data_IF_249317324326
#
_entry.id   IF_249317324326
#
_cell.length_a   1.000
_cell.length_b   1.000
_cell.length_c   1.000
_cell.angle_alpha   90.00
_cell.angle_beta   90.00
_cell.angle_gamma   90.00
#
_symmetry.space_group_name_H-M   'P 1'
#
loop_
_entity.id
_entity.type
_entity.pdbx_description
1 polymer ?
#
# COMPACT_ATOMS: atom_id res chain seq x y z
N UNK A 1 5.59 0.26 -10.67
CA UNK A 1 4.10 0.40 -10.38
C UNK A 1 2.81 0.93 -10.66
N UNK A 2 3.06 1.26 -11.96
CA UNK A 2 1.90 2.07 -12.65
C UNK A 2 0.68 1.85 -13.10
N UNK A 3 0.39 0.66 -12.97
CA UNK A 3 -0.88 0.30 -13.89
C UNK A 3 -1.72 -0.67 -13.00
N UNK A 4 -1.70 -1.38 -11.49
CA UNK A 4 -1.93 -2.41 -11.14
C UNK A 4 -3.24 -2.65 -9.74
N UNK A 5 -3.13 -1.76 -9.47
CA UNK A 5 -4.28 -1.61 -7.76
C UNK A 5 -4.89 -0.80 -7.93
N UNK A 6 -6.05 -0.83 -8.74
CA UNK A 6 -8.04 -0.34 -9.05
C UNK A 6 -7.95 -0.56 -7.31
N UNK A 7 -8.15 -0.22 -6.55
CA UNK A 7 -9.44 0.43 -5.65
C UNK A 7 -9.92 -0.95 -4.87
N UNK A 8 -9.24 -0.81 -3.44
CA UNK A 8 -10.10 -1.60 -2.02
C UNK A 8 -10.11 -0.85 -0.87
N UNK A 9 -11.38 0.24 -0.55
CA UNK A 9 -12.25 0.43 0.83
C UNK A 9 -10.64 1.79 1.48
N UNK A 10 -11.16 2.80 1.47
CA UNK A 10 -12.30 3.43 3.15
C UNK A 10 -11.19 3.51 4.26
N UNK A 11 -10.05 3.47 4.45
CA UNK A 11 -8.96 3.83 5.03
C UNK A 11 -8.07 4.57 5.53
N UNK A 12 -7.86 5.51 5.97
CA UNK A 12 -7.55 6.70 5.63
C UNK A 12 -5.89 7.08 5.07
N UNK A 13 -5.93 8.15 3.95
CA UNK A 13 -4.90 8.42 2.74
C UNK A 13 -3.89 8.05 2.48
N UNK A 14 -4.11 8.05 1.26
CA UNK A 14 -2.94 7.70 0.47
C UNK A 14 -2.89 6.73 -0.56
N UNK A 15 -3.17 6.26 -1.68
CA UNK A 15 -2.90 5.79 -3.56
C UNK A 15 -3.16 6.30 -4.40
N UNK A 16 -1.71 6.75 -5.13
CA UNK A 16 -2.29 7.69 -6.41
C UNK A 16 -2.62 7.12 -7.53
N UNK A 17 -3.61 7.32 -8.43
CA UNK A 17 -3.68 7.30 -9.76
C UNK A 17 -4.43 8.00 -10.68
N UNK A 18 -3.82 9.24 -11.33
CA UNK A 18 -4.48 9.98 -12.27
C UNK A 18 -4.19 11.47 -11.82
N UNK A 19 -2.98 12.07 -12.20
CA UNK A 19 -2.58 13.32 -11.72
C UNK A 19 -3.39 14.89 -12.41
N UNK A 20 -4.91 14.89 -12.87
CA UNK A 20 -5.84 15.92 -12.80
C UNK A 20 -6.52 16.03 -12.25
N UNK A 21 -7.63 15.05 -11.33
CA UNK A 21 -8.30 15.19 -10.54
C UNK A 21 -8.48 15.40 -8.98
N UNK A 22 -7.62 14.82 -8.76
CA UNK A 22 -7.29 14.59 -7.31
C UNK A 22 -6.08 15.93 -6.98
N UNK A 23 -5.51 16.62 -7.53
CA UNK A 23 -4.92 17.65 -6.96
C UNK A 23 -5.41 18.02 -5.36
N UNK A 24 -6.34 18.66 -5.58
CA UNK A 24 -6.93 19.30 -4.25
C UNK A 24 -7.28 18.59 -3.12
N UNK A 25 -7.34 17.38 -3.08
CA UNK A 25 -7.82 16.23 -2.15
C UNK A 25 -6.52 15.37 -1.80
N UNK A 26 -5.58 15.96 -1.75
CA UNK A 26 -4.30 14.95 -1.41
C UNK A 26 -3.28 15.91 -0.92
N UNK A 27 -3.40 15.23 0.45
CA UNK A 27 -2.82 15.78 1.89
C UNK A 27 -1.43 15.39 1.72
N UNK A 28 -1.00 14.24 1.60
CA UNK A 28 0.38 13.81 1.77
C UNK A 28 0.78 13.01 0.70
N UNK A 29 1.81 12.94 -0.40
CA UNK A 29 2.54 11.94 -1.38
C UNK A 29 3.79 11.65 -0.28
N UNK A 30 3.70 9.90 -0.58
CA UNK A 30 4.70 9.17 -0.16
C UNK A 30 5.43 8.59 -1.36
N UNK A 31 7.01 8.88 -1.08
CA UNK A 31 8.32 8.50 -2.11
C UNK A 31 8.45 6.85 -1.40
N UNK A 32 8.11 5.91 -2.29
CA UNK A 32 8.09 4.46 -2.02
C UNK A 32 8.81 4.21 -3.32
N UNK A 33 9.86 3.02 -2.73
CA UNK A 33 10.75 2.02 -4.09
C UNK A 33 9.55 1.31 -4.84
N UNK A 34 9.79 1.88 -6.38
CA UNK A 34 8.96 1.25 -7.50
C UNK A 34 9.06 -0.33 -7.83
N UNK A 35 9.06 -0.90 -6.64
CA UNK A 35 9.29 -2.36 -7.16
C UNK A 35 8.20 -3.31 -7.24
N UNK A 36 8.07 -4.77 -7.79
CA UNK A 36 7.32 -5.46 -7.56
C UNK A 36 6.68 -5.62 -5.98
N UNK A 37 6.84 -5.26 -5.04
CA UNK A 37 6.30 -4.91 -3.35
C UNK A 37 6.36 -3.62 -3.25
N UNK A 38 6.29 -2.97 -4.15
CA UNK A 38 5.38 -1.61 -3.37
C UNK A 38 4.14 -1.16 -3.04
N UNK A 39 2.96 -2.01 -3.23
CA UNK A 39 1.56 -2.17 -2.22
C UNK A 39 2.17 -2.53 -1.08
N UNK A 40 3.20 -3.42 -0.59
CA UNK A 40 3.53 -3.65 0.53
C UNK A 40 3.98 -3.37 1.48
N UNK A 41 5.04 -2.02 0.68
CA UNK A 41 5.37 -0.69 1.31
C UNK A 41 5.44 0.46 1.42
N UNK A 42 3.77 0.67 0.38
CA UNK A 42 2.67 1.68 1.04
C UNK A 42 2.25 0.65 2.35
N UNK A 43 1.78 -0.41 2.71
CA UNK A 43 0.78 -0.96 3.86
C UNK A 43 2.24 -0.50 5.27
N UNK A 44 3.26 -1.30 4.74
CA UNK A 44 4.04 -1.33 5.87
C UNK A 44 4.53 0.57 6.21
N UNK A 45 4.06 1.39 5.45
CA UNK A 45 4.13 2.74 5.64
C UNK A 45 3.08 3.32 6.53
N UNK A 46 2.38 2.48 6.43
CA UNK A 46 0.50 3.64 7.17
C UNK A 46 0.73 2.28 8.00
N UNK A 47 1.16 1.34 8.44
CA UNK A 47 1.17 0.80 9.80
C UNK A 47 2.28 1.38 10.71
N UNK A 48 3.03 2.62 10.07
CA UNK A 48 4.57 3.16 10.74
C UNK A 48 5.24 2.27 11.06
N UNK A 49 5.88 1.13 10.57
CA UNK A 49 7.15 0.43 10.39
C UNK A 49 7.94 0.97 9.46
N UNK A 50 7.71 1.89 8.56
CA UNK A 50 8.32 2.48 7.39
C UNK A 50 8.42 0.96 6.18
N UNK A 51 8.50 1.39 4.98
CA UNK A 51 8.68 1.33 4.19
C UNK A 51 9.70 -0.10 3.96
N UNK A 52 10.74 -0.67 4.43
CA UNK A 52 11.91 -1.84 4.54
C UNK A 52 11.13 -3.02 5.45
N UNK A 53 10.14 -2.53 5.98
CA UNK A 53 9.62 -3.75 6.79
C UNK A 53 8.53 -4.59 5.89
N UNK A 54 8.14 -4.48 4.42
CA UNK A 54 7.68 -4.58 3.34
C UNK A 54 7.23 -6.30 3.61
N UNK A 55 8.22 -6.55 3.90
CA UNK A 55 8.10 -8.84 3.45
C UNK A 55 7.89 -9.02 5.15
N UNK A 56 7.70 -8.39 6.11
CA UNK A 56 7.08 -8.59 6.93
C UNK A 56 5.85 -8.67 7.03
N UNK A 57 5.33 -7.70 6.65
CA UNK A 57 3.58 -7.51 6.30
C UNK A 57 3.25 -8.42 5.74
N UNK A 58 3.90 -8.98 4.28
CA UNK A 58 3.72 -10.02 3.38
C UNK A 58 3.82 -10.82 3.91
N UNK A 59 4.50 -11.48 4.85
CA UNK A 59 4.32 -12.55 5.42
C UNK A 59 3.14 -12.94 6.61
N UNK A 60 2.67 -11.76 7.35
CA UNK A 60 1.75 -11.81 8.00
C UNK A 60 0.45 -11.55 7.00
N UNK A 61 0.64 -11.37 6.18
CA UNK A 61 -0.81 -10.96 5.44
C UNK A 61 -1.03 -12.62 4.87
N UNK A 62 0.13 -13.32 4.24
CA UNK A 62 0.13 -14.73 4.06
C UNK A 62 -0.72 -15.76 5.29
N UNK A 63 0.04 -15.63 6.43
CA UNK A 63 -0.33 -16.36 7.41
C UNK A 63 -1.72 -16.11 8.24
N UNK A 64 -1.99 -14.91 8.05
CA UNK A 64 -3.59 -14.52 8.29
C UNK A 64 -4.68 -15.63 7.01
N UNK A 65 -4.59 -15.29 5.60
CA UNK A 65 -4.58 -15.96 4.64
C UNK A 65 -4.64 -17.29 4.90
N UNK A 66 -3.87 -17.99 5.47
CA UNK A 66 -3.64 -19.30 5.74
C UNK A 66 -4.48 -20.00 6.73
N UNK A 67 -4.42 -19.32 7.67
CA UNK A 67 -4.90 -19.69 9.02
C UNK A 67 -7.19 -19.75 8.95
N UNK A 68 -7.35 -18.60 7.78
CA UNK A 68 -8.65 -17.93 7.56
C UNK A 68 -9.32 -19.40 6.28
N UNK A 69 -8.29 -19.54 5.60
CA UNK A 69 -8.49 -20.91 4.60
C UNK A 69 -8.44 -22.50 5.03
N UNK A 70 -8.82 -22.86 6.67
CA UNK A 70 -9.09 -23.70 7.07
C UNK A 70 -9.89 -23.96 8.08
#
# INVERSE_FOLDING_TARGET
CIFGVVWFLGVDGIIFFGTQILHPYISKVLDIESDGHCGFRVVSYCLGRGQHEHLAVRNELYQHTKERGK
#
